data_IF_959674540916
#
_entry.id   IF_959674540916
#
_cell.length_a   1.000
_cell.length_b   1.000
_cell.length_c   1.000
_cell.angle_alpha   90.00
_cell.angle_beta   90.00
_cell.angle_gamma   90.00
#
_symmetry.space_group_name_H-M   'P 1'
#
loop_
_entity.id
_entity.type
_entity.pdbx_description
1 polymer ?
#
# COMPACT_ATOMS: atom_id res chain seq x y z
N UNK A 1 15.01 -20.77 -12.98
CA UNK A 1 16.16 -21.39 -12.25
C UNK A 1 17.37 -20.46 -12.30
N UNK A 2 17.52 -19.67 -13.54
CA UNK A 2 19.65 -19.37 -14.02
C UNK A 2 19.61 -18.38 -12.32
N UNK A 3 18.85 -17.57 -11.95
CA UNK A 3 19.13 -16.65 -10.62
C UNK A 3 19.53 -17.49 -9.11
N UNK A 4 18.50 -18.26 -9.06
CA UNK A 4 18.33 -19.20 -7.63
C UNK A 4 19.66 -20.39 -7.58
N UNK A 5 20.57 -20.68 -8.76
CA UNK A 5 21.29 -21.82 -9.30
C UNK A 5 22.61 -20.47 -9.15
N UNK A 6 22.72 -19.59 -9.52
CA UNK A 6 23.80 -18.30 -9.48
C UNK A 6 23.90 -18.19 -8.02
N UNK A 7 23.27 -17.70 -7.50
CA UNK A 7 23.03 -17.67 -6.06
C UNK A 7 23.52 -19.27 -4.87
N UNK A 8 23.39 -20.10 -5.09
CA UNK A 8 23.41 -21.25 -4.27
C UNK A 8 25.03 -21.23 -4.91
N UNK A 9 25.33 -21.21 -6.35
CA UNK A 9 26.56 -21.88 -6.66
C UNK A 9 27.86 -20.67 -6.34
N UNK A 10 27.62 -19.14 -6.14
CA UNK A 10 28.63 -18.39 -4.95
C UNK A 10 28.71 -18.88 -3.44
N UNK A 11 27.40 -18.76 -3.29
CA UNK A 11 27.55 -18.94 -1.58
C UNK A 11 28.03 -20.23 -0.99
N UNK A 12 27.35 -21.39 -1.74
CA UNK A 12 27.71 -22.78 -1.29
C UNK A 12 28.84 -23.64 -1.70
N UNK A 13 29.05 -22.86 -2.86
CA UNK A 13 30.10 -23.47 -3.92
C UNK A 13 31.05 -22.61 -4.04
N UNK A 14 31.70 -21.78 -3.47
CA UNK A 14 32.30 -20.59 -3.57
C UNK A 14 33.00 -19.96 -4.78
N UNK A 15 32.20 -20.60 -6.11
CA UNK A 15 32.05 -19.88 -7.45
C UNK A 15 31.89 -18.36 -7.72
N UNK A 16 33.05 -17.73 -7.86
CA UNK A 16 33.08 -16.45 -8.76
C UNK A 16 32.19 -16.04 -9.61
N UNK A 17 30.98 -15.87 -9.41
CA UNK A 17 29.98 -15.74 -10.53
C UNK A 17 29.77 -14.35 -10.61
N UNK A 18 30.36 -13.03 -9.98
CA UNK A 18 29.89 -11.71 -10.03
C UNK A 18 28.58 -11.65 -9.22
N UNK A 19 28.12 -12.35 -8.52
CA UNK A 19 27.08 -12.57 -7.48
C UNK A 19 27.04 -11.04 -6.75
N UNK A 20 28.34 -10.81 -6.28
CA UNK A 20 28.40 -9.76 -5.52
C UNK A 20 28.34 -8.73 -5.99
N UNK A 21 27.94 -8.53 -7.35
CA UNK A 21 27.24 -7.12 -8.24
C UNK A 21 25.52 -7.12 -8.46
N UNK A 22 25.24 -7.93 -8.58
CA UNK A 22 23.80 -8.07 -8.62
C UNK A 22 23.10 -7.54 -7.67
N UNK A 23 22.08 -6.83 -7.90
CA UNK A 23 21.20 -5.57 -7.39
C UNK A 23 20.22 -6.48 -5.86
N UNK A 24 20.47 -5.89 -5.22
CA UNK A 24 19.62 -6.79 -3.81
C UNK A 24 18.16 -6.75 -4.23
N UNK A 25 17.51 -5.77 -4.87
CA UNK A 25 15.96 -5.73 -4.83
C UNK A 25 16.09 -5.67 -6.68
N UNK A 26 15.41 -6.57 -7.03
CA UNK A 26 14.41 -6.81 -8.36
C UNK A 26 12.50 -6.44 -8.26
N UNK A 27 12.36 -5.36 -8.58
CA UNK A 27 11.20 -4.70 -8.85
C UNK A 27 10.62 -5.23 -10.22
N UNK A 28 9.29 -5.45 -10.02
CA UNK A 28 8.52 -6.26 -11.61
C UNK A 28 7.38 -4.99 -11.35
N UNK A 29 8.02 -3.67 -12.45
CA UNK A 29 7.31 -2.80 -12.37
C UNK A 29 5.58 -3.32 -13.25
N UNK A 30 4.73 -3.06 -13.05
CA UNK A 30 3.27 -3.43 -13.16
C UNK A 30 2.54 -2.45 -14.52
N UNK A 31 2.64 -2.73 -15.81
CA UNK A 31 1.83 -1.64 -16.53
C UNK A 31 -0.02 -1.99 -16.59
N UNK A 32 -0.90 -1.01 -16.52
CA UNK A 32 -2.00 -1.15 -16.63
C UNK A 32 -2.63 -1.63 -17.82
N UNK A 33 -3.43 -2.80 -18.15
CA UNK A 33 -4.14 -3.26 -19.24
C UNK A 33 -3.20 -3.93 -20.10
N UNK A 34 -2.09 -4.80 -20.12
CA UNK A 34 -0.82 -5.37 -20.51
C UNK A 34 -0.50 -6.18 -19.34
N UNK A 35 0.04 -7.74 -20.03
CA UNK A 35 1.01 -8.61 -19.18
C UNK A 35 1.85 -8.63 -19.12
N UNK A 36 2.42 -7.34 -19.53
CA UNK A 36 3.95 -6.78 -19.70
C UNK A 36 4.34 -6.63 -18.63
N UNK A 37 5.90 -6.45 -18.13
CA UNK A 37 6.08 -6.17 -16.99
C UNK A 37 7.72 -5.50 -16.72
N UNK A 38 8.28 -5.15 -16.17
CA UNK A 38 9.73 -4.09 -16.36
C UNK A 38 10.35 -4.44 -15.59
N UNK A 39 11.65 -5.02 -15.69
CA UNK A 39 12.51 -5.58 -14.68
C UNK A 39 13.15 -4.38 -14.52
N UNK A 40 12.78 -3.59 -13.33
CA UNK A 40 14.21 -2.59 -12.13
C UNK A 40 14.75 -3.29 -11.07
N UNK A 41 16.60 -2.98 -11.32
CA UNK A 41 17.31 -2.90 -10.36
C UNK A 41 17.01 -1.76 -9.08
N UNK A 42 16.68 -1.86 -8.04
CA UNK A 42 17.05 -0.69 -7.27
C UNK A 42 18.15 -0.89 -6.11
N UNK A 43 18.60 0.03 -5.46
CA UNK A 43 19.73 0.04 -4.02
C UNK A 43 18.80 0.41 -3.10
N UNK A 44 18.14 1.24 -3.35
CA UNK A 44 16.78 1.42 -1.27
C UNK A 44 15.67 1.95 -1.95
N UNK A 45 14.57 1.92 -1.00
CA UNK A 45 13.26 2.47 -0.83
C UNK A 45 12.97 3.07 0.49
N UNK A 46 12.51 3.80 0.62
CA UNK A 46 11.18 4.85 -0.18
C UNK A 46 11.47 6.35 -0.14
N UNK A 47 10.29 7.07 -1.28
CA UNK A 47 11.50 8.60 -1.59
C UNK A 47 10.46 9.69 -0.66
N UNK A 48 10.51 10.69 -0.69
CA UNK A 48 10.07 11.58 0.17
C UNK A 48 9.13 12.38 -0.46
N UNK A 49 8.26 13.35 -0.46
CA UNK A 49 7.37 14.54 -0.46
C UNK A 49 5.89 14.54 -0.55
N UNK A 50 4.82 14.76 0.59
CA UNK A 50 3.27 14.36 0.53
C UNK A 50 2.92 15.64 0.51
N UNK A 51 1.89 16.15 -0.36
CA UNK A 51 0.90 17.30 -0.57
C UNK A 51 0.12 17.48 -0.09
N UNK A 52 -0.71 17.17 1.47
CA UNK A 52 -2.32 17.23 2.00
C UNK A 52 -3.19 18.12 0.83
N UNK A 53 -4.46 16.93 0.69
CA UNK A 53 -5.71 17.66 0.07
C UNK A 53 -6.58 16.67 1.34
N UNK A 54 -7.30 17.66 1.63
CA UNK A 54 -8.58 17.23 2.70
C UNK A 54 -10.07 17.23 1.91
N UNK A 55 -10.03 16.34 2.15
CA UNK A 55 -12.04 16.10 1.58
C UNK A 55 -12.39 15.43 3.21
N UNK A 56 -13.98 16.22 3.15
CA UNK A 56 -14.55 15.69 4.72
C UNK A 56 -15.95 15.34 4.23
N UNK A 57 -16.75 14.18 4.26
CA UNK A 57 -18.12 13.26 3.71
C UNK A 57 -18.36 12.96 5.10
N UNK A 58 -19.88 12.52 5.21
CA UNK A 58 -20.33 11.07 5.91
C UNK A 58 -21.00 10.29 4.90
N UNK A 59 -20.81 8.83 5.41
CA UNK A 59 -21.16 7.37 4.66
C UNK A 59 -21.84 6.69 5.72
N UNK A 60 -23.02 5.93 5.37
CA UNK A 60 -23.46 5.00 5.68
C UNK A 60 -21.99 3.59 5.92
N UNK A 61 -21.64 2.99 6.89
CA UNK A 61 -20.61 2.03 7.40
C UNK A 61 -20.90 0.84 6.65
N UNK A 62 -22.41 0.65 6.37
CA UNK A 62 -23.04 -1.19 5.78
C UNK A 62 -23.69 -0.64 3.86
N UNK A 63 -23.23 0.43 3.96
CA UNK A 63 -23.91 1.17 2.44
C UNK A 63 -22.59 1.07 1.60
N UNK A 64 -22.99 2.33 0.55
CA UNK A 64 -21.90 2.85 -0.35
C UNK A 64 -20.65 3.37 0.11
N UNK A 65 -19.52 2.20 -0.41
CA UNK A 65 -18.58 3.48 0.09
C UNK A 65 -17.98 4.80 -0.39
N UNK A 66 -17.69 5.48 -0.01
CA UNK A 66 -16.96 6.57 -0.39
C UNK A 66 -15.62 6.66 -1.47
N UNK A 67 -15.69 6.70 -2.37
CA UNK A 67 -14.61 6.95 -3.34
C UNK A 67 -13.95 8.39 -3.68
N UNK A 68 -12.82 9.00 -3.36
CA UNK A 68 -12.11 9.89 -3.59
C UNK A 68 -11.27 9.95 -4.65
N UNK A 69 -11.76 10.71 -5.98
CA UNK A 69 -11.19 10.80 -7.71
C UNK A 69 -10.04 12.24 -8.07
N UNK A 70 -9.47 11.70 -8.36
CA UNK A 70 -8.70 12.84 -8.17
C UNK A 70 -8.71 13.74 -10.08
N UNK A 71 -8.31 14.24 -10.85
CA UNK A 71 -8.24 14.43 -11.89
C UNK A 71 -7.40 13.50 -12.39
N UNK A 72 -7.53 13.10 -13.98
CA UNK A 72 -6.86 12.49 -15.04
C UNK A 72 -5.29 12.65 -14.59
N UNK A 73 -4.17 11.82 -14.40
CA UNK A 73 -2.83 12.33 -14.19
C UNK A 73 -1.81 12.69 -15.06
N UNK A 74 -1.67 14.25 -15.45
CA UNK A 74 -1.26 14.57 -16.66
C UNK A 74 0.06 14.09 -17.05
N UNK A 75 0.95 13.27 -16.73
CA UNK A 75 2.24 12.15 -16.75
C UNK A 75 1.87 11.23 -16.36
N UNK A 76 2.86 10.39 -17.06
CA UNK A 76 2.99 8.41 -16.59
C UNK A 76 3.78 8.70 -15.13
N UNK A 77 3.13 8.25 -14.45
CA UNK A 77 3.59 7.96 -12.87
C UNK A 77 3.57 7.14 -12.60
N UNK A 78 4.95 6.48 -11.85
CA UNK A 78 4.82 4.85 -10.89
C UNK A 78 4.45 5.12 -9.20
N UNK A 79 3.87 4.24 -9.20
CA UNK A 79 3.89 4.24 -7.75
C UNK A 79 4.19 2.84 -7.25
N UNK A 80 5.38 2.83 -6.56
CA UNK A 80 5.96 1.38 -5.91
C UNK A 80 6.79 1.64 -4.44
N UNK A 81 5.93 0.47 -3.44
CA UNK A 81 6.27 0.55 -2.30
C UNK A 81 4.75 0.88 -1.39
N UNK A 82 5.14 0.70 -0.01
CA UNK A 82 4.19 1.20 0.82
C UNK A 82 3.32 2.32 0.75
N UNK A 83 2.02 2.41 1.22
CA UNK A 83 1.48 3.71 1.40
C UNK A 83 0.85 3.86 2.53
N UNK A 84 0.28 5.25 3.47
CA UNK A 84 0.06 5.42 4.39
C UNK A 84 -1.20 6.29 3.78
N UNK A 85 -2.34 5.94 4.23
CA UNK A 85 -3.49 7.12 4.03
C UNK A 85 -3.82 7.14 5.92
N UNK A 86 -3.76 8.14 5.57
CA UNK A 86 -3.82 9.31 6.93
C UNK A 86 -5.76 9.70 7.14
N UNK A 87 -6.25 9.57 7.53
CA UNK A 87 -7.46 9.32 7.76
C UNK A 87 -8.22 10.22 9.53
N UNK A 88 -9.08 11.28 9.00
CA UNK A 88 -10.09 11.75 10.22
C UNK A 88 -11.47 11.40 10.48
N UNK A 89 -11.94 10.02 11.52
CA UNK A 89 -13.03 9.83 11.20
C UNK A 89 -13.89 10.27 12.48
N UNK A 90 -14.93 10.04 11.90
CA UNK A 90 -16.12 10.28 13.87
C UNK A 90 -17.05 8.95 13.44
N UNK A 91 -17.33 8.50 14.99
CA UNK A 91 -18.41 7.06 14.35
C UNK A 91 -19.85 7.44 15.19
N UNK A 92 -20.72 6.88 14.60
CA UNK A 92 -21.63 6.63 15.37
C UNK A 92 -21.66 5.31 16.79
N UNK A 93 -21.00 4.60 16.44
CA UNK A 93 -20.31 3.27 17.31
C UNK A 93 -19.09 3.14 17.76
N UNK A 94 -18.55 2.66 19.11
CA UNK A 94 -17.10 3.25 19.86
C UNK A 94 -16.22 2.50 19.20
N UNK A 95 -16.49 1.34 17.99
CA UNK A 95 -15.75 0.86 17.07
C UNK A 95 -15.65 0.60 15.43
N UNK A 96 -14.67 0.69 15.02
CA UNK A 96 -14.71 1.01 13.19
C UNK A 96 -13.82 0.06 12.61
N UNK A 97 -14.32 -0.83 11.41
CA UNK A 97 -13.55 -0.91 10.74
C UNK A 97 -13.55 -0.64 9.28
N UNK A 98 -12.12 -0.14 9.14
CA UNK A 98 -12.14 0.63 7.97
C UNK A 98 -11.07 -0.09 6.91
N UNK A 99 -11.87 -0.14 5.39
CA UNK A 99 -10.82 -1.00 4.35
C UNK A 99 -10.98 0.64 3.25
N UNK A 100 -9.54 0.54 2.99
CA UNK A 100 -8.99 1.13 2.13
C UNK A 100 -8.79 0.73 0.57
N UNK A 101 -8.96 1.13 -0.37
CA UNK A 101 -8.48 0.41 -1.84
C UNK A 101 -8.14 1.42 -2.31
N UNK A 102 -6.53 1.30 -3.15
CA UNK A 102 -6.40 1.96 -3.90
C UNK A 102 -6.64 1.50 -5.37
N UNK A 103 -7.27 2.11 -6.25
CA UNK A 103 -7.77 1.80 -7.79
C UNK A 103 -7.52 3.30 -8.32
N UNK A 104 -6.60 2.73 -9.85
CA UNK A 104 -6.59 3.62 -11.14
C UNK A 104 -7.58 2.72 -11.92
N UNK A 105 -8.25 4.40 -12.94
CA UNK A 105 -9.06 3.93 -13.90
C UNK A 105 -8.72 4.34 -15.10
N UNK A 106 -8.62 3.41 -16.54
CA UNK A 106 -8.42 4.08 -17.56
C UNK A 106 -9.71 5.63 -17.73
N UNK A 107 -8.86 6.47 -18.97
CA UNK A 107 -9.45 7.69 -19.09
C UNK A 107 -10.95 7.43 -19.52
N UNK A 108 -11.41 6.53 -19.73
CA UNK A 108 -12.69 5.75 -20.52
C UNK A 108 -13.28 5.12 -18.78
N UNK A 109 -12.57 5.46 -18.05
CA UNK A 109 -13.62 4.64 -16.62
C UNK A 109 -13.75 2.88 -16.63
N UNK A 110 -12.86 3.13 -17.07
CA UNK A 110 -12.05 1.24 -17.47
C UNK A 110 -11.58 0.81 -15.96
N UNK A 111 -11.92 0.09 -14.55
CA UNK A 111 -10.94 -0.24 -13.53
C UNK A 111 -9.28 -0.94 -13.95
N UNK A 112 -8.53 -0.81 -13.76
CA UNK A 112 -7.19 -1.54 -13.62
C UNK A 112 -7.27 -2.12 -12.11
N UNK A 113 -6.98 -3.56 -12.90
CA UNK A 113 -6.92 -4.77 -12.46
C UNK A 113 -5.63 -5.65 -12.22
N UNK A 114 -5.59 -6.45 -11.25
CA UNK A 114 -4.16 -7.34 -11.26
C UNK A 114 -4.20 -9.08 -10.98
N UNK A 115 -3.84 -9.60 -10.98
CA UNK A 115 -3.84 -10.95 -10.55
C UNK A 115 -3.21 -10.75 -9.15
N UNK A 116 -4.22 -11.01 -8.24
CA UNK A 116 -3.96 -11.25 -6.63
C UNK A 116 -3.74 -12.59 -6.22
N UNK A 117 -3.56 -12.92 -4.68
CA UNK A 117 -2.71 -14.16 -4.25
C UNK A 117 -4.75 -15.02 -4.11
N UNK A 118 -5.81 -14.25 -4.10
CA UNK A 118 -6.72 -15.48 -4.47
C UNK A 118 -7.92 -14.86 -5.39
N UNK A 119 -7.76 -13.15 -5.85
CA UNK A 119 -8.95 -12.59 -6.26
C UNK A 119 -8.03 -12.58 -7.73
N UNK A 120 -8.40 -13.42 -8.98
CA UNK A 120 -7.69 -13.21 -10.16
C UNK A 120 -7.66 -11.74 -10.91
N UNK A 121 -8.76 -10.61 -10.14
CA UNK A 121 -8.94 -9.59 -10.67
C UNK A 121 -8.87 -8.51 -9.50
N UNK A 122 -7.87 -8.61 -8.39
CA UNK A 122 -7.29 -7.89 -7.47
C UNK A 122 -6.93 -6.34 -7.84
N UNK A 123 -7.60 -5.16 -6.83
CA UNK A 123 -7.09 -3.91 -6.85
C UNK A 123 -5.60 -3.49 -7.09
N UNK A 124 -5.37 -2.66 -7.49
CA UNK A 124 -3.67 -1.87 -6.79
C UNK A 124 -3.31 -2.32 -5.87
N UNK A 125 -3.67 -1.74 -4.49
CA UNK A 125 -3.11 -2.03 -3.18
C UNK A 125 -4.67 -2.08 -2.52
N UNK A 126 -4.55 -2.31 -1.12
CA UNK A 126 -5.27 -2.49 0.07
C UNK A 126 -4.91 -2.51 1.25
N UNK A 127 -5.82 -2.09 2.02
CA UNK A 127 -5.07 -1.69 3.73
C UNK A 127 -6.49 -1.56 4.53
N UNK A 128 -6.41 -2.25 5.99
CA UNK A 128 -7.40 -2.63 7.02
C UNK A 128 -6.95 -1.82 8.35
N UNK A 129 -7.71 -1.37 9.06
CA UNK A 129 -7.28 -1.05 10.07
C UNK A 129 -8.84 -1.07 11.41
N UNK A 130 -8.53 -1.68 12.52
CA UNK A 130 -9.92 -1.52 13.24
C UNK A 130 -9.34 -0.27 14.00
N UNK A 131 -10.40 0.93 14.38
CA UNK A 131 -10.23 1.61 15.20
C UNK A 131 -9.81 2.03 16.40
N UNK A 132 -9.72 0.28 16.99
CA UNK A 132 -9.49 0.56 18.15
C UNK A 132 -8.33 -0.56 18.89
N UNK A 133 -7.92 -0.41 17.39
CA UNK A 133 -6.34 -0.76 17.42
C UNK A 133 -5.12 0.10 16.69
N UNK A 134 -5.47 1.23 16.69
CA UNK A 134 -5.19 2.75 16.32
C UNK A 134 -4.06 3.09 16.76
N UNK A 135 -3.63 2.09 18.10
CA UNK A 135 -2.23 2.33 19.14
C UNK A 135 -1.02 2.49 18.08
N UNK A 136 -0.28 3.51 17.91
CA UNK A 136 0.80 3.18 17.17
C UNK A 136 1.81 3.40 18.03
N UNK A 137 3.58 2.41 17.47
CA UNK A 137 4.39 2.38 18.62
C UNK A 137 5.32 3.53 17.28
N UNK A 138 5.52 4.52 17.89
CA UNK A 138 6.40 5.56 16.92
C UNK A 138 7.77 5.04 16.81
N UNK A 139 8.40 4.18 17.72
CA UNK A 139 9.74 3.92 17.52
C UNK A 139 10.05 2.74 16.45
N UNK A 140 9.42 1.80 16.21
CA UNK A 140 9.25 1.38 14.54
C UNK A 140 8.53 1.98 13.38
N UNK A 141 7.79 2.81 14.01
CA UNK A 141 6.58 3.37 12.33
C UNK A 141 7.51 4.27 11.80
N UNK A 142 7.42 4.38 10.24
CA UNK A 142 7.82 5.15 9.24
C UNK A 142 6.70 6.21 8.54
N UNK A 143 7.08 7.22 8.18
CA UNK A 143 6.12 7.89 7.47
C UNK A 143 5.12 7.66 6.78
N UNK A 144 5.23 6.54 5.73
CA UNK A 144 4.57 5.99 4.93
C UNK A 144 4.25 4.03 5.32
N UNK A 145 4.45 3.66 6.74
CA UNK A 145 4.20 2.04 7.50
C UNK A 145 4.13 2.45 8.45
N UNK A 146 2.84 3.07 8.58
CA UNK A 146 2.74 2.82 10.77
C UNK A 146 2.70 1.41 11.10
N UNK A 147 3.27 1.40 12.69
CA UNK A 147 3.30 0.13 13.06
C UNK A 147 2.29 0.31 14.11
N UNK A 148 1.30 -0.37 14.24
CA UNK A 148 0.45 -0.75 15.08
C UNK A 148 0.96 -1.75 16.36
N UNK A 149 0.68 -1.12 17.50
CA UNK A 149 1.33 -2.35 18.75
C UNK A 149 0.29 -3.49 18.87
N UNK A 150 -1.38 -3.32 18.67
CA UNK A 150 -2.84 -3.98 18.65
C UNK A 150 -2.32 -4.67 20.48
N UNK A 151 -1.89 -3.71 21.05
CA UNK A 151 -1.43 -4.69 22.57
C UNK A 151 -2.56 -4.16 23.67
N UNK A 152 -3.57 -3.10 23.26
CA UNK A 152 -4.67 -2.26 24.38
C UNK A 152 -5.82 -2.35 22.90
N UNK A 153 -7.00 -2.23 23.38
CA UNK A 153 -7.73 -1.47 22.40
C UNK A 153 -8.13 -0.12 23.26
N UNK A 154 -8.05 0.77 22.64
CA UNK A 154 -8.42 1.94 22.56
C UNK A 154 -10.15 2.22 21.71
N UNK A 155 -10.89 1.99 22.33
CA UNK A 155 -12.59 2.35 21.90
C UNK A 155 -12.90 3.78 21.18
N UNK A 156 -13.16 4.13 20.51
CA UNK A 156 -13.82 5.31 20.25
C UNK A 156 -14.86 6.32 20.48
N UNK A 157 -14.86 7.01 20.88
CA UNK A 157 -16.12 8.05 21.51
C UNK A 157 -17.24 8.73 20.65
N UNK A 158 -18.42 7.98 20.64
CA UNK A 158 -19.37 8.31 19.15
C UNK A 158 -19.29 9.96 18.96
N UNK A 159 -19.02 10.63 17.93
CA UNK A 159 -19.17 11.54 17.56
C UNK A 159 -18.02 12.64 17.73
N UNK A 160 -17.29 11.82 18.03
CA UNK A 160 -15.81 12.54 18.48
C UNK A 160 -14.96 12.24 16.80
N UNK A 161 -13.92 13.10 16.54
CA UNK A 161 -12.96 12.71 15.79
C UNK A 161 -11.68 12.15 15.86
N UNK A 162 -11.32 11.58 15.14
CA UNK A 162 -9.92 10.27 15.82
C UNK A 162 -8.80 10.44 14.27
N UNK A 163 -7.56 10.79 14.50
CA UNK A 163 -6.78 10.65 13.40
C UNK A 163 -6.59 9.02 13.35
N UNK A 164 -6.40 8.17 12.50
CA UNK A 164 -6.30 6.66 12.25
C UNK A 164 -4.87 6.80 10.81
N UNK A 165 -4.13 6.29 11.09
CA UNK A 165 -3.19 5.97 10.08
C UNK A 165 -3.41 4.09 9.85
N UNK A 166 -3.96 4.34 8.30
CA UNK A 166 -4.03 2.84 7.48
C UNK A 166 -3.35 2.73 6.73
N UNK A 167 -2.55 1.53 6.92
CA UNK A 167 -1.37 1.31 5.69
C UNK A 167 -1.96 0.45 4.61
N UNK A 168 -1.74 0.80 3.62
CA UNK A 168 -1.84 0.43 2.34
C UNK A 168 -0.63 -0.12 1.88
N UNK A 169 -1.13 -2.17 1.27
CA UNK A 169 0.22 -2.90 1.43
C UNK A 169 1.32 -2.52 0.08
N UNK A 170 2.24 -2.50 0.22
CA UNK A 170 3.05 -2.59 -0.74
C UNK A 170 2.51 -2.57 -2.36
N UNK A 171 2.73 -1.70 -3.32
CA UNK A 171 2.44 -1.93 -4.50
C UNK A 171 3.42 -1.93 -5.33
#
# INVERSE_FOLDING_TARGET
>A
MALQKRFLDHFLKDIDNGWDKEAPVLLYLRRPFSSDFELRKESQSPLASTKWTSFATTFDALGVPVAFLSAPLEYETELTGPLLARVFISSSTTDVDLFVILQAFSPKGKEVDFQGTVDPRSKLAQGCLKSSHRKLDIAPSKPYCPFHSHDELLPVTPGEVYELHVEIWPI
#
